data_IF_924314915641
#
_entry.id   IF_924314915641
#
_cell.length_a   1.000
_cell.length_b   1.000
_cell.length_c   1.000
_cell.angle_alpha   90.00
_cell.angle_beta   90.00
_cell.angle_gamma   90.00
#
_symmetry.space_group_name_H-M   'P 1'
#
loop_
_entity.id
_entity.type
_entity.pdbx_description
1 polymer ?
#
# COMPACT_ATOMS: atom_id res chain seq x y z
N UNK A 1 -5.62 13.88 -0.78
CA UNK A 1 -6.69 14.00 -2.04
C UNK A 1 -7.30 12.68 -2.52
N UNK A 2 -8.73 12.12 -2.47
CA UNK A 2 -8.97 10.65 -2.90
C UNK A 2 -8.67 10.46 -4.01
N UNK A 3 -7.95 9.63 -4.18
CA UNK A 3 -7.17 8.82 -5.38
C UNK A 3 -8.43 7.79 -5.87
N UNK A 4 -9.37 8.35 -6.91
CA UNK A 4 -10.34 7.42 -7.60
C UNK A 4 -9.37 6.35 -8.44
N UNK A 5 -9.74 4.61 -7.95
CA UNK A 5 -9.31 3.83 -8.45
C UNK A 5 -10.23 3.36 -9.74
N UNK A 6 -9.72 3.30 -11.07
CA UNK A 6 -10.58 2.92 -12.08
C UNK A 6 -10.99 1.71 -11.75
N UNK A 7 -12.15 1.43 -12.64
CA UNK A 7 -12.74 0.05 -12.46
C UNK A 7 -11.65 -0.97 -13.65
N UNK A 8 -11.63 -1.73 -12.96
CA UNK A 8 -10.66 -2.88 -13.78
C UNK A 8 -8.90 -2.91 -13.64
N UNK A 9 -8.70 -1.54 -12.97
CA UNK A 9 -7.32 -1.73 -12.25
C UNK A 9 -6.40 -3.26 -11.73
N UNK A 10 -5.67 -3.40 -12.49
CA UNK A 10 -5.17 -4.84 -12.46
C UNK A 10 -4.14 -4.68 -11.26
N UNK A 11 -3.61 -3.76 -10.39
CA UNK A 11 -3.40 -3.69 -8.65
C UNK A 11 -4.46 -4.42 -8.25
N UNK A 12 -5.56 -3.75 -8.33
CA UNK A 12 -7.08 -4.18 -7.42
C UNK A 12 -7.22 -6.01 -7.62
N UNK A 13 -6.75 -6.32 -8.82
CA UNK A 13 -6.93 -7.54 -9.69
C UNK A 13 -6.18 -8.26 -8.64
N UNK A 14 -4.91 -7.85 -8.65
CA UNK A 14 -3.90 -8.68 -8.08
C UNK A 14 -3.97 -9.08 -6.52
N UNK A 15 -4.50 -7.48 -6.04
CA UNK A 15 -4.25 -7.33 -4.45
C UNK A 15 -5.88 -8.62 -4.52
N UNK A 16 -6.67 -8.24 -4.75
CA UNK A 16 -7.74 -9.00 -4.90
C UNK A 16 -7.42 -10.78 -4.75
N UNK A 17 -6.46 -10.86 -5.85
CA UNK A 17 -5.96 -12.71 -5.90
C UNK A 17 -5.26 -12.66 -5.03
N UNK A 18 -4.48 -11.98 -4.35
CA UNK A 18 -3.26 -12.17 -3.31
C UNK A 18 -4.08 -12.47 -1.76
N UNK A 19 -5.22 -12.13 -2.04
CA UNK A 19 -6.56 -11.82 -0.58
C UNK A 19 -7.11 -13.28 -0.24
N UNK A 20 -7.69 -13.34 -1.68
CA UNK A 20 -9.10 -14.26 -1.90
C UNK A 20 -8.52 -15.58 -1.48
N UNK A 21 -7.60 -16.44 -1.80
CA UNK A 21 -7.43 -18.08 -1.21
C UNK A 21 -6.96 -17.90 0.22
N UNK A 22 -6.94 -17.02 0.95
CA UNK A 22 -6.71 -17.02 2.51
C UNK A 22 -7.91 -16.54 2.94
N UNK A 23 -8.11 -17.13 4.60
CA UNK A 23 -9.02 -16.07 5.38
C UNK A 23 -8.52 -14.94 5.85
N UNK A 24 -7.93 -13.98 5.11
CA UNK A 24 -7.40 -12.81 5.13
C UNK A 24 -8.08 -11.97 6.25
N UNK A 25 -9.29 -11.93 6.62
CA UNK A 25 -10.15 -11.65 8.33
C UNK A 25 -9.41 -12.13 9.26
N UNK A 26 -8.65 -13.12 9.34
CA UNK A 26 -7.67 -13.59 10.09
C UNK A 26 -6.36 -12.73 10.43
N UNK A 27 -6.41 -12.06 9.59
CA UNK A 27 -4.68 -11.80 9.30
C UNK A 27 -4.32 -10.42 10.59
N UNK A 28 -2.77 -10.22 10.76
CA UNK A 28 -3.20 -8.57 10.84
C UNK A 28 -3.52 -8.12 10.71
N UNK A 29 -3.07 -6.71 10.41
CA UNK A 29 -3.55 -5.29 10.07
C UNK A 29 -2.17 -5.11 8.93
N UNK A 30 -1.08 -5.29 9.82
CA UNK A 30 0.80 -5.34 8.89
C UNK A 30 0.53 -6.62 8.00
N UNK A 31 0.42 -7.29 8.22
CA UNK A 31 0.50 -8.55 7.13
C UNK A 31 -0.67 -8.49 5.86
N UNK A 32 -2.01 -7.89 6.26
CA UNK A 32 -2.65 -7.23 5.01
C UNK A 32 -2.20 -6.29 4.34
N UNK A 33 -1.51 -5.21 5.13
CA UNK A 33 -0.88 -4.02 3.99
C UNK A 33 0.08 -4.81 3.78
N UNK A 34 1.09 -5.90 3.77
CA UNK A 34 2.50 -5.88 3.37
C UNK A 34 2.11 -7.06 2.16
N UNK A 35 1.27 -7.69 2.60
CA UNK A 35 0.58 -8.60 1.27
C UNK A 35 0.12 -7.73 0.01
N UNK A 36 -0.91 -7.04 0.22
CA UNK A 36 -1.49 -6.20 -0.61
C UNK A 36 -0.34 -4.96 -1.09
N UNK A 37 1.04 -4.72 -0.54
CA UNK A 37 1.88 -4.04 -1.33
C UNK A 37 3.10 -5.01 -2.50
N UNK A 38 3.19 -6.03 -1.39
CA UNK A 38 3.67 -7.27 -2.76
C UNK A 38 3.35 -7.18 -3.83
N UNK A 39 1.81 -7.52 -3.49
CA UNK A 39 0.85 -7.75 -4.81
C UNK A 39 1.42 -6.62 -6.00
N UNK A 40 0.79 -5.48 -5.03
CA UNK A 40 0.74 -4.12 -6.44
C UNK A 40 2.33 -4.13 -6.79
N UNK A 41 3.50 -4.40 -6.54
CA UNK A 41 4.69 -4.30 -7.28
C UNK A 41 5.09 -5.29 -7.97
N UNK A 42 4.00 -6.49 -7.85
CA UNK A 42 4.37 -7.69 -9.02
C UNK A 42 4.99 -8.46 -7.88
N UNK A 43 5.24 -8.49 -6.70
CA UNK A 43 6.38 -9.64 -5.91
C UNK A 43 5.35 -10.64 -5.68
N UNK A 44 6.34 -11.83 -6.61
CA UNK A 44 5.57 -13.12 -6.36
C UNK A 44 5.54 -13.35 -4.70
N UNK A 45 4.58 -13.92 -4.51
CA UNK A 45 3.88 -13.94 -2.81
C UNK A 45 4.99 -15.07 -1.99
N UNK A 46 5.53 -15.81 -2.68
CA UNK A 46 6.73 -16.17 -2.16
C UNK A 46 7.79 -16.22 -1.95
N UNK A 47 8.42 -15.17 -2.29
CA UNK A 47 9.84 -13.73 -1.82
C UNK A 47 9.46 -13.54 -0.75
N UNK A 48 9.40 -13.88 0.62
CA UNK A 48 9.29 -13.66 1.61
C UNK A 48 10.77 -13.37 2.23
N UNK A 49 11.33 -12.51 1.37
CA UNK A 49 12.06 -12.10 2.18
C UNK A 49 12.67 -11.59 3.64
N UNK A 50 12.94 -11.91 4.57
CA UNK A 50 12.88 -11.70 6.08
C UNK A 50 13.63 -10.25 6.12
N UNK A 51 13.44 -9.26 7.21
CA UNK A 51 14.01 -8.20 7.37
C UNK A 51 15.48 -8.12 7.67
N UNK A 52 16.44 -8.54 6.58
CA UNK A 52 17.42 -8.18 7.23
C UNK A 52 17.95 -6.61 7.96
N UNK A 53 19.02 -6.55 8.39
CA UNK A 53 19.22 -4.98 9.06
C UNK A 53 19.52 -3.93 8.09
N UNK A 54 18.38 -3.58 7.22
CA UNK A 54 18.85 -1.92 6.78
C UNK A 54 18.88 -0.59 7.02
N UNK A 55 19.97 -0.27 7.15
CA UNK A 55 20.02 1.06 7.92
C UNK A 55 19.47 2.05 6.95
N UNK A 56 17.73 2.42 7.41
CA UNK A 56 16.44 2.90 6.83
C UNK A 56 15.64 2.41 6.30
N UNK A 57 14.38 2.86 6.53
CA UNK A 57 12.95 2.46 6.03
C UNK A 57 12.71 2.32 4.45
N UNK A 58 12.04 1.03 4.13
CA UNK A 58 12.46 0.95 3.06
C UNK A 58 10.98 1.87 2.30
N UNK A 59 10.81 2.21 0.89
CA UNK A 59 9.85 2.71 0.54
C UNK A 59 8.69 2.22 1.05
N UNK A 60 9.06 0.82 0.39
CA UNK A 60 7.87 -0.48 1.10
C UNK A 60 7.09 -0.59 1.92
N UNK A 61 8.01 -0.12 3.36
CA UNK A 61 8.20 -0.21 4.56
C UNK A 61 6.66 0.81 5.09
N UNK A 62 7.37 2.23 4.90
CA UNK A 62 6.81 3.43 5.08
C UNK A 62 5.27 3.06 4.30
N UNK A 63 5.25 2.35 2.99
CA UNK A 63 3.88 2.33 2.74
C UNK A 63 3.32 1.68 3.11
N UNK A 64 3.72 0.34 3.58
CA UNK A 64 2.95 -0.36 4.50
C UNK A 64 2.54 0.11 5.94
N UNK A 65 3.41 1.05 7.17
CA UNK A 65 2.76 1.99 8.08
C UNK A 65 1.44 2.80 7.61
N UNK A 66 1.65 3.92 6.62
CA UNK A 66 0.51 4.54 5.94
C UNK A 66 -0.50 3.69 5.85
N UNK A 67 -0.37 2.38 5.12
CA UNK A 67 -1.82 2.03 4.94
C UNK A 67 -1.99 1.39 6.22
N UNK A 68 -0.93 0.88 7.18
CA UNK A 68 -1.52 0.59 8.72
C UNK A 68 -2.92 1.54 9.00
N UNK A 69 -1.84 2.76 9.24
CA UNK A 69 -3.25 3.89 9.98
C UNK A 69 -4.37 3.92 9.06
N UNK A 70 -4.13 3.73 7.99
CA UNK A 70 -5.71 3.87 7.44
C UNK A 70 -6.72 3.01 7.66
N UNK A 71 -5.96 1.33 7.52
CA UNK A 71 -7.30 0.34 8.19
C UNK A 71 -7.14 0.52 9.45
N UNK A 72 -6.64 0.87 10.37
CA UNK A 72 -6.64 1.41 12.16
C UNK A 72 -8.07 2.38 12.27
N UNK A 73 -7.55 2.86 11.30
CA UNK A 73 -9.14 4.45 11.41
C UNK A 73 -10.71 3.71 10.49
N UNK A 74 -10.44 2.59 10.55
CA UNK A 74 -12.02 1.73 9.78
C UNK A 74 -12.05 0.58 10.52
N UNK A 75 -13.31 0.54 9.84
CA UNK A 75 -13.62 -1.16 9.85
C UNK A 75 -13.40 -1.99 9.24
N UNK A 76 -12.17 -2.33 8.82
CA UNK A 76 -12.06 -2.63 7.50
C UNK A 76 -12.01 -4.22 7.37
N UNK A 77 -12.27 -4.91 8.33
CA UNK A 77 -12.10 -6.66 8.71
C UNK A 77 -14.55 -6.96 8.06
N UNK A 78 -15.12 -5.62 8.20
CA UNK A 78 -16.27 -5.32 7.33
C UNK A 78 -16.93 -5.73 6.15
N UNK A 79 -15.59 -4.92 5.33
CA UNK A 79 -15.30 -4.94 4.12
C UNK A 79 -15.59 -6.19 3.55
N UNK A 80 -16.22 -6.42 1.83
CA UNK A 80 -15.77 -7.63 1.35
C UNK A 80 -13.96 -7.41 0.42
N UNK A 81 -14.00 -8.33 -0.09
CA UNK A 81 -12.31 -8.61 -0.81
C UNK A 81 -11.91 -7.53 -1.71
N UNK A 82 -13.25 -7.23 -2.47
CA UNK A 82 -13.07 -6.23 -3.55
C UNK A 82 -12.81 -5.11 -3.05
N UNK A 83 -13.98 -4.44 -2.17
CA UNK A 83 -13.70 -2.87 -0.99
C UNK A 83 -12.52 -2.39 -0.38
N UNK A 84 -12.18 -4.48 0.18
CA UNK A 84 -10.93 -3.68 1.11
C UNK A 84 -9.64 -4.12 -0.04
N UNK A 85 -9.67 -4.36 -1.56
CA UNK A 85 -8.56 -4.18 -2.51
C UNK A 85 -8.78 -2.70 -3.30
N UNK A 86 -9.92 -2.15 -3.19
CA UNK A 86 -10.16 -1.09 -3.68
C UNK A 86 -9.25 0.14 -2.62
N UNK A 87 -9.64 -0.26 -1.47
CA UNK A 87 -9.34 1.11 -0.06
C UNK A 87 -7.85 0.79 -0.45
N UNK A 88 -7.08 -0.38 -0.46
CA UNK A 88 -5.73 -0.37 0.04
C UNK A 88 -4.79 -0.09 -1.48
N UNK A 89 -5.43 -0.57 -2.55
CA UNK A 89 -4.73 0.23 -3.88
C UNK A 89 -4.83 2.00 -3.80
N UNK A 90 -5.96 2.41 -3.59
CA UNK A 90 -6.33 3.96 -3.20
C UNK A 90 -5.60 4.55 -2.43
N UNK A 91 -5.13 3.81 -1.01
CA UNK A 91 -4.56 4.55 -0.01
C UNK A 91 -2.97 4.73 -0.93
N UNK A 92 -2.64 3.71 -1.30
CA UNK A 92 -0.95 3.41 -1.45
C UNK A 92 -0.70 4.62 -2.99
N UNK A 93 -1.82 4.48 -3.58
CA UNK A 93 -1.59 5.41 -4.42
C UNK A 93 -1.20 7.12 -4.19
N UNK A 94 -2.78 6.79 -3.53
CA UNK A 94 -2.60 8.27 -2.83
C UNK A 94 -1.20 8.91 -1.66
N UNK A 95 -0.44 7.61 -0.97
CA UNK A 95 0.42 8.28 -0.07
C UNK A 95 1.84 8.18 -1.01
N UNK A 96 1.96 7.39 -2.56
CA UNK A 96 2.68 7.58 -3.21
C UNK A 96 2.48 9.19 -4.03
N UNK A 97 1.67 9.51 -4.53
CA UNK A 97 1.62 10.91 -5.09
C UNK A 97 1.96 11.87 -4.06
N UNK A 98 1.32 11.43 -2.82
CA UNK A 98 1.92 12.55 -1.67
C UNK A 98 3.25 12.77 -1.30
N UNK A 99 3.93 11.87 -1.18
CA UNK A 99 4.87 11.52 -1.63
C UNK A 99 6.23 12.49 -2.61
N UNK A 100 5.79 11.56 -3.94
CA UNK A 100 6.11 12.58 -4.98
C UNK A 100 5.85 13.99 -5.11
N UNK A 101 5.00 14.64 -4.61
CA UNK A 101 4.75 15.73 -4.27
C UNK A 101 5.85 16.14 -3.42
N UNK A 102 6.23 15.97 -2.30
CA UNK A 102 6.95 16.04 -0.96
C UNK A 102 8.25 16.27 -2.27
N UNK A 103 8.79 15.44 -2.62
CA UNK A 103 10.13 15.14 -2.86
C UNK A 103 10.45 16.43 -4.15
N UNK A 104 9.48 16.43 -4.99
CA UNK A 104 9.54 17.75 -6.03
C UNK A 104 9.63 18.94 -5.35
N UNK A 105 9.02 18.87 -4.31
CA UNK A 105 8.48 20.30 -3.46
C UNK A 105 10.19 20.38 -2.18
N UNK A 106 10.60 19.61 -2.28
CA UNK A 106 12.22 19.58 -1.42
C UNK A 106 12.91 19.80 -2.84
N UNK A 107 12.80 19.06 -3.50
CA UNK A 107 13.69 19.86 -4.66
C UNK A 107 13.93 21.15 -5.11
N UNK A 108 12.80 21.91 -5.27
CA UNK A 108 12.34 23.30 -5.53
C UNK A 108 13.14 24.09 -4.56
N UNK A 109 12.49 23.40 -3.33
CA UNK A 109 13.07 24.24 -2.30
C UNK A 109 15.21 24.29 -2.19
N UNK A 110 15.42 22.93 -2.38
CA UNK A 110 16.99 23.15 -2.46
C UNK A 110 17.77 23.92 -3.47
N UNK A 111 16.81 23.42 -4.72
CA UNK A 111 17.65 24.55 -6.33
C UNK A 111 17.34 26.02 -6.16
N UNK A 112 16.37 26.43 -4.76
CA UNK A 112 16.80 27.71 -4.79
C UNK A 112 15.75 28.46 -5.73
N UNK A 113 14.89 27.96 -6.31
CA UNK A 113 13.90 28.73 -7.25
C UNK A 113 12.20 28.41 -6.17
N UNK A 114 12.34 29.47 -5.86
CA UNK A 114 11.29 29.86 -5.17
C UNK A 114 10.78 31.45 -5.21
#
# INVERSE_FOLDING_TARGET
MAVSVPVGDVRVVAVRAALEPFAWRSFTTGLVCRRAVAAMDGGDSGSFRLPGPRTGASPQDECVEALVEVLNGCRWRALTVDGLSRLLVGAALGWRQERAWFDIRLGLLLDGVA
#
